data_IF_902525919401
#
_entry.id   IF_902525919401
#
_cell.length_a   1.000
_cell.length_b   1.000
_cell.length_c   1.000
_cell.angle_alpha   90.00
_cell.angle_beta   90.00
_cell.angle_gamma   90.00
#
_symmetry.space_group_name_H-M   'P 1'
#
loop_
_entity.id
_entity.type
_entity.pdbx_description
1 polymer ?
#
# COMPACT_ATOMS: atom_id res chain seq x y z
N UNK A 1 3.54 -12.27 2.70
CA UNK A 1 2.47 -11.68 3.68
C UNK A 1 1.06 -10.99 3.07
N UNK A 2 0.24 -10.85 3.64
CA UNK A 2 -0.41 -9.49 2.52
C UNK A 2 -0.59 -8.77 3.57
N UNK A 3 -1.20 -7.19 2.73
CA UNK A 3 -1.25 -6.01 3.13
C UNK A 3 -2.94 -6.02 2.98
N UNK A 4 -3.66 -5.53 3.77
CA UNK A 4 -4.89 -5.34 3.52
C UNK A 4 -4.85 -4.00 3.92
N UNK A 5 -5.50 -3.13 2.79
CA UNK A 5 -5.53 -1.35 3.07
C UNK A 5 -6.99 -1.02 2.93
N UNK A 6 -7.68 -0.63 3.91
CA UNK A 6 -8.85 0.13 3.65
C UNK A 6 -8.49 1.74 2.76
N UNK A 7 -9.01 1.59 1.80
CA UNK A 7 -9.54 3.08 1.44
C UNK A 7 -10.64 3.83 1.56
N UNK A 8 -10.88 5.19 1.48
CA UNK A 8 -12.26 5.65 1.39
C UNK A 8 -13.21 4.61 -0.02
N UNK A 9 -12.79 4.35 -1.22
CA UNK A 9 -13.31 3.62 -2.27
C UNK A 9 -13.67 2.22 -2.05
N UNK A 10 -12.65 1.37 -0.86
CA UNK A 10 -12.99 0.18 -0.68
C UNK A 10 -12.05 -0.92 0.10
N UNK A 11 -11.93 -1.51 0.05
CA UNK A 11 -10.68 -2.90 1.13
C UNK A 11 -10.10 -3.30 0.01
N UNK A 12 -8.73 -2.61 -0.28
CA UNK A 12 -8.11 -3.55 -1.36
C UNK A 12 -7.20 -4.85 -0.70
N UNK A 13 -6.54 -5.90 -1.18
CA UNK A 13 -5.83 -7.15 -0.78
C UNK A 13 -4.56 -6.93 -1.47
N UNK A 14 -3.48 -6.86 -0.87
CA UNK A 14 -2.28 -6.62 -1.83
C UNK A 14 -1.27 -7.85 -1.19
N UNK A 15 -1.41 -9.03 -1.96
CA UNK A 15 0.33 -9.93 -1.91
C UNK A 15 1.35 -9.12 -2.21
N UNK A 16 2.32 -8.95 -1.45
CA UNK A 16 3.70 -8.24 -1.37
C UNK A 16 4.30 -9.54 -0.57
N UNK A 17 5.74 -9.38 -1.29
CA UNK A 17 7.17 -9.29 -1.10
C UNK A 17 7.80 -9.01 0.38
N UNK A 18 8.95 -9.15 0.80
CA UNK A 18 9.61 -8.58 2.09
C UNK A 18 10.29 -7.01 1.27
N UNK A 19 10.73 -7.13 0.27
CA UNK A 19 11.24 -6.06 -0.32
C UNK A 19 10.12 -4.97 -0.83
N UNK A 20 9.12 -5.66 -1.01
CA UNK A 20 7.95 -4.44 -1.20
C UNK A 20 7.35 -3.60 0.12
N UNK A 21 7.49 -5.00 0.92
CA UNK A 21 6.75 -4.57 2.40
C UNK A 21 7.44 -2.92 2.83
N UNK A 22 9.12 -3.57 2.91
CA UNK A 22 10.10 -2.55 3.30
C UNK A 22 9.63 -1.20 2.49
N UNK A 23 9.76 -1.29 1.39
CA UNK A 23 9.44 0.19 0.60
C UNK A 23 8.08 0.92 1.28
N UNK A 24 7.10 -0.27 1.11
CA UNK A 24 5.56 0.23 2.03
C UNK A 24 5.94 0.75 3.14
N UNK A 25 6.57 0.33 4.40
CA UNK A 25 6.79 1.00 5.12
C UNK A 25 7.59 2.50 4.91
N UNK A 26 8.84 2.58 4.11
CA UNK A 26 9.87 3.82 4.32
C UNK A 26 8.48 4.96 3.66
N UNK A 27 8.31 4.61 2.69
CA UNK A 27 7.06 5.41 2.31
C UNK A 27 5.56 5.75 3.11
N UNK A 28 4.77 4.51 3.61
CA UNK A 28 4.23 5.28 4.81
C UNK A 28 4.82 5.91 5.86
N UNK A 29 5.70 6.12 6.01
CA UNK A 29 6.78 7.04 7.43
C UNK A 29 6.84 8.34 7.04
N UNK A 30 6.97 8.19 5.62
CA UNK A 30 7.95 9.71 5.29
C UNK A 30 6.63 10.71 5.35
N UNK A 31 6.13 11.60 5.97
CA UNK A 31 5.25 12.72 5.93
C UNK A 31 5.38 13.39 4.91
N UNK A 32 6.44 13.62 3.84
CA UNK A 32 6.75 14.58 2.84
C UNK A 32 6.00 13.68 1.25
N UNK A 33 5.92 12.12 1.38
CA UNK A 33 5.02 11.44 0.61
C UNK A 33 3.96 11.49 0.29
N UNK A 34 3.21 11.86 -0.60
CA UNK A 34 1.99 11.67 -1.20
C UNK A 34 1.70 9.97 -1.50
N UNK A 35 2.48 9.53 -1.95
CA UNK A 35 1.99 8.10 -2.32
C UNK A 35 2.77 7.45 -1.16
N UNK A 36 1.79 6.24 -0.90
CA UNK A 36 2.63 4.88 0.27
C UNK A 36 2.98 3.90 -0.63
N UNK A 37 2.15 3.83 -1.87
CA UNK A 37 3.05 2.42 -2.58
C UNK A 37 2.16 2.77 -4.20
N UNK A 38 3.47 2.08 -4.83
CA UNK A 38 3.08 1.95 -6.69
C UNK A 38 3.54 0.83 -7.17
N UNK A 39 2.53 -0.43 -7.13
CA UNK A 39 3.57 -1.23 -8.08
C UNK A 39 2.84 -1.57 -9.27
N UNK A 40 3.44 -2.38 -10.06
CA UNK A 40 3.09 -3.07 -11.16
C UNK A 40 2.33 -4.19 -10.88
N UNK A 41 0.70 -4.60 -11.69
CA UNK A 41 0.28 -5.85 -11.27
C UNK A 41 -1.03 -6.17 -12.03
N UNK A 42 -0.76 -7.39 -12.98
CA UNK A 42 -1.82 -7.55 -14.18
C UNK A 42 -1.90 -6.38 -14.54
N UNK A 43 -0.79 -5.76 -15.04
CA UNK A 43 -0.68 -5.11 -16.23
C UNK A 43 -1.16 -3.62 -15.87
N UNK A 44 -1.57 -3.54 -14.71
CA UNK A 44 -1.90 -2.11 -14.25
C UNK A 44 -1.20 -1.59 -13.20
N UNK A 45 -0.54 -0.16 -12.94
CA UNK A 45 0.08 0.07 -11.68
C UNK A 45 -1.10 0.78 -11.02
N UNK A 46 -0.83 0.14 -10.05
CA UNK A 46 -1.95 0.51 -8.40
C UNK A 46 -0.99 1.80 -7.92
N UNK A 47 -1.69 2.53 -7.86
CA UNK A 47 -1.21 3.93 -6.59
C UNK A 47 -1.98 3.80 -5.38
N UNK A 48 -1.14 3.87 -4.62
CA UNK A 48 -1.81 3.61 -2.89
C UNK A 48 -1.39 5.35 -2.67
N UNK A 49 -2.77 6.24 -2.04
CA UNK A 49 -2.25 7.65 -1.86
C UNK A 49 -2.21 7.89 -0.57
N UNK A 50 -1.59 8.42 0.42
CA UNK A 50 -2.11 8.61 1.79
C UNK A 50 -3.61 9.11 2.13
N UNK A 51 -4.00 10.26 1.22
CA UNK A 51 -5.11 10.93 1.62
C UNK A 51 -6.43 9.79 1.90
N UNK A 52 -6.79 8.20 0.91
CA UNK A 52 -7.21 7.69 1.11
C UNK A 52 -7.01 6.50 1.38
N UNK A 53 -6.23 5.97 2.41
CA UNK A 53 -6.13 5.37 3.05
C UNK A 53 -6.68 5.62 4.97
N UNK A 54 -7.65 4.82 4.81
CA UNK A 54 -8.28 4.82 6.30
C UNK A 54 -7.07 3.50 7.33
N UNK A 55 -7.29 3.01 7.14
CA UNK A 55 -6.69 1.97 7.74
C UNK A 55 -5.82 0.69 7.09
N UNK A 56 -4.61 0.26 7.41
CA UNK A 56 -3.67 -0.55 7.10
C UNK A 56 -3.42 -1.67 8.28
N UNK A 57 -3.25 -2.91 7.74
CA UNK A 57 -3.63 -4.40 8.14
C UNK A 57 -2.72 -5.42 7.95
N UNK A 58 -1.39 -5.79 8.19
CA UNK A 58 -0.95 -6.45 8.45
C UNK A 58 -1.36 -8.21 8.18
N UNK A 59 -1.76 -9.25 7.88
CA UNK A 59 -1.78 -10.49 7.84
C UNK A 59 -0.73 -10.96 7.21
N UNK A 60 0.28 -11.83 8.37
CA UNK A 60 1.48 -12.47 8.20
C UNK A 60 1.17 -14.32 7.36
#
# INVERSE_FOLDING_TARGET
MKLEIKTLNGNEIHKINLEQFKKFEEWYNDTNSRNIFTYWKDGYTWHIIKPQIKDVKYIK
#
